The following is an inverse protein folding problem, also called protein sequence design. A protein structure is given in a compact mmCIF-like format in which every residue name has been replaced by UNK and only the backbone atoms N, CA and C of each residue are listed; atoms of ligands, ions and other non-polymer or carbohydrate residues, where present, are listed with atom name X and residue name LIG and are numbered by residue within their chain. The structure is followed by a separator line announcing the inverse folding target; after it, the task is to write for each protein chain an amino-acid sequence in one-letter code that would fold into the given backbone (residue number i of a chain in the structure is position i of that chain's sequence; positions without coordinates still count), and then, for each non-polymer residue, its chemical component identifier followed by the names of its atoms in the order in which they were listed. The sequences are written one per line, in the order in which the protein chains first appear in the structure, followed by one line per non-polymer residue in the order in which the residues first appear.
data_IF_417123449293
#
_entry.id   IF_417123449293
#
_cell.length_a   1.000
_cell.length_b   1.000
_cell.length_c   1.000
_cell.angle_alpha   90.00
_cell.angle_beta   90.00
_cell.angle_gamma   90.00
#
_symmetry.space_group_name_H-M   'P 1'
#
loop_
_entity.id
_entity.type
_entity.pdbx_description
1 polymer ?
#
# COMPACT_ATOMS: atom_id res chain seq x y z
N UNK A 1 -33.02 29.66 8.49
CA UNK A 1 -32.30 28.79 7.97
C UNK A 1 -31.74 28.41 9.33
N UNK A 2 -31.57 27.47 9.97
CA UNK A 2 -31.15 26.97 11.29
C UNK A 2 -29.41 26.45 10.52
N UNK A 3 -28.11 27.23 10.54
CA UNK A 3 -26.64 26.68 10.08
C UNK A 3 -26.14 25.52 11.43
N UNK A 4 -26.95 24.09 11.36
CA UNK A 4 -26.09 23.56 12.23
C UNK A 4 -25.04 23.27 11.64
N UNK A 5 -24.24 23.94 12.13
CA UNK A 5 -22.69 23.18 11.73
C UNK A 5 -22.61 21.77 12.70
N UNK A 6 -22.19 21.37 11.56
CA UNK A 6 -21.63 19.28 11.74
C UNK A 6 -20.42 19.44 12.36
N UNK A 7 -19.96 20.46 13.32
CA UNK A 7 -18.93 20.80 13.98
C UNK A 7 -18.10 19.42 15.52
N UNK A 8 -17.73 18.84 15.44
CA UNK A 8 -17.77 18.65 17.03
C UNK A 8 -17.00 18.77 18.05
N UNK A 9 -17.29 18.44 18.56
CA UNK A 9 -16.71 19.58 20.30
C UNK A 9 -15.41 19.16 20.31
N UNK A 10 -14.50 19.74 20.67
CA UNK A 10 -12.95 19.04 21.14
C UNK A 10 -12.78 18.17 21.69
N UNK A 11 -13.74 17.62 22.81
CA UNK A 11 -12.97 15.85 23.09
C UNK A 11 -13.39 14.70 22.03
N UNK A 12 -14.67 15.57 21.30
CA UNK A 12 -15.01 14.63 20.28
C UNK A 12 -13.93 14.33 18.87
N UNK A 13 -13.09 15.66 18.88
CA UNK A 13 -12.17 15.50 17.97
C UNK A 13 -10.76 15.10 18.25
N UNK A 14 -10.80 14.61 19.22
CA UNK A 14 -9.35 14.18 20.45
C UNK A 14 -9.80 13.01 20.42
N UNK A 15 -10.82 12.41 20.70
CA UNK A 15 -10.99 10.48 20.26
C UNK A 15 -10.96 10.58 18.99
N UNK A 16 -11.62 11.06 17.76
CA UNK A 16 -11.37 10.60 16.73
C UNK A 16 -10.00 10.70 15.91
N UNK A 17 -9.01 11.47 16.85
CA UNK A 17 -8.20 11.69 16.27
C UNK A 17 -6.94 10.35 16.99
N UNK A 18 -7.36 10.45 18.15
CA UNK A 18 -6.93 9.07 19.10
C UNK A 18 -7.09 7.53 18.03
N UNK A 19 -8.30 7.80 17.53
CA UNK A 19 -8.79 6.48 16.60
C UNK A 19 -7.49 6.30 15.66
N UNK A 20 -7.61 7.20 14.75
CA UNK A 20 -7.18 7.43 13.66
C UNK A 20 -5.72 6.95 13.54
N UNK A 21 -4.71 7.72 14.62
CA UNK A 21 -3.76 7.44 15.20
C UNK A 21 -3.58 5.90 15.10
N UNK A 22 -4.16 5.44 16.25
CA UNK A 22 -4.10 3.95 16.61
C UNK A 22 -4.41 2.98 15.19
N UNK A 23 -4.83 3.26 14.28
CA UNK A 23 -5.03 2.46 13.19
C UNK A 23 -3.55 2.99 11.68
N UNK A 24 -3.39 3.90 12.13
CA UNK A 24 -1.81 4.63 11.16
C UNK A 24 -0.78 3.94 11.54
N UNK A 25 -0.84 3.49 12.99
CA UNK A 25 0.98 3.16 14.37
C UNK A 25 0.29 2.21 14.04
N UNK A 26 -0.40 1.28 13.90
CA UNK A 26 -1.34 -0.39 13.89
C UNK A 26 -0.02 -0.81 13.18
N UNK A 27 1.51 -1.16 13.35
CA UNK A 27 2.12 -1.89 12.25
C UNK A 27 1.90 -2.13 11.17
N UNK A 28 1.41 -1.32 10.50
CA UNK A 28 0.93 -1.82 9.15
C UNK A 28 1.99 -0.66 8.24
N UNK A 29 2.02 -1.33 6.95
CA UNK A 29 3.15 -0.72 6.24
C UNK A 29 2.23 0.64 6.06
N UNK A 30 3.12 1.94 6.26
CA UNK A 30 3.00 3.13 5.92
C UNK A 30 2.68 2.93 4.33
N UNK A 31 1.75 4.09 4.31
CA UNK A 31 1.40 4.46 2.68
C UNK A 31 2.76 4.69 2.13
N UNK A 32 3.46 5.20 2.82
CA UNK A 32 5.23 5.72 2.11
C UNK A 32 5.92 4.17 1.63
N UNK A 33 5.32 3.36 2.11
CA UNK A 33 6.31 2.11 2.23
C UNK A 33 5.70 1.32 1.39
N UNK A 34 4.43 0.91 0.88
CA UNK A 34 2.83 0.40 0.65
C UNK A 34 3.69 0.71 -1.48
N UNK A 35 4.50 1.93 -1.34
CA UNK A 35 4.90 2.15 -3.05
C UNK A 35 5.88 1.15 -3.52
N UNK A 36 6.84 0.93 -2.32
CA UNK A 36 8.19 0.14 -2.76
C UNK A 36 7.86 -1.54 -2.34
N UNK A 37 6.82 -2.23 -1.89
CA UNK A 37 6.23 -3.19 -1.96
C UNK A 37 5.74 -3.79 -3.38
N UNK A 38 6.66 -4.80 -3.99
CA UNK A 38 6.30 -5.53 -5.32
C UNK A 38 4.22 -6.01 -5.33
N UNK A 39 3.75 -5.82 -6.68
CA UNK A 39 2.31 -5.67 -6.29
C UNK A 39 2.28 -8.02 -6.52
N UNK A 40 1.52 -8.39 -6.13
CA UNK A 40 1.02 -9.60 -5.97
C UNK A 40 1.01 -10.20 -7.66
N UNK A 41 1.65 -11.24 -7.95
CA UNK A 41 1.30 -12.00 -9.58
C UNK A 41 -0.38 -12.14 -10.10
N UNK A 42 -0.56 -11.49 -10.72
CA UNK A 42 -2.13 -11.62 -11.48
C UNK A 42 -2.25 -12.34 -12.11
N UNK A 43 -3.48 -13.31 -12.26
CA UNK A 43 -3.59 -14.35 -13.46
C UNK A 43 -2.91 -14.89 -14.56
N UNK A 44 -2.99 -13.23 -14.82
CA UNK A 44 -2.57 -13.46 -16.53
C UNK A 44 -1.22 -12.99 -16.45
N UNK A 45 -0.02 -12.48 -15.32
CA UNK A 45 1.02 -12.70 -15.70
C UNK A 45 1.88 -13.41 -16.13
N UNK A 46 3.09 -13.22 -17.26
CA UNK A 46 3.79 -14.64 -17.96
C UNK A 46 4.84 -14.78 -17.00
N UNK A 47 4.86 -16.39 -16.15
CA UNK A 47 6.36 -16.83 -15.93
C UNK A 47 7.61 -16.06 -16.02
N UNK A 48 8.23 -14.99 -15.31
CA UNK A 48 9.55 -14.68 -15.15
C UNK A 48 10.14 -15.82 -14.39
N UNK A 49 11.85 -15.95 -15.08
CA UNK A 49 12.64 -17.04 -14.53
C UNK A 49 13.27 -15.81 -13.29
N UNK A 50 13.45 -16.55 -12.30
CA UNK A 50 14.57 -15.87 -10.66
C UNK A 50 15.74 -14.98 -11.42
N UNK A 51 15.86 -13.85 -10.91
CA UNK A 51 16.75 -13.31 -11.15
C UNK A 51 17.83 -13.95 -11.48
N UNK A 52 18.64 -14.90 -10.40
CA UNK A 52 20.14 -15.43 -10.68
C UNK A 52 19.93 -16.69 -11.72
N UNK A 53 19.17 -16.47 -12.78
CA UNK A 53 19.26 -17.20 -13.56
C UNK A 53 19.43 -16.86 -14.97
N UNK A 54 20.89 -17.16 -15.52
CA UNK A 54 20.96 -16.32 -16.90
C UNK A 54 20.16 -16.50 -18.04
N UNK A 55 19.22 -15.37 -18.41
CA UNK A 55 18.57 -15.41 -19.21
C UNK A 55 19.61 -16.00 -20.69
N UNK A 56 18.30 -17.33 -21.28
CA UNK A 56 19.22 -18.12 -21.66
C UNK A 56 19.86 -17.32 -22.79
N UNK A 57 21.01 -18.18 -23.16
CA UNK A 57 21.75 -17.80 -24.85
C UNK A 57 21.34 -17.85 -25.77
N UNK A 58 20.86 -16.34 -26.71
CA UNK A 58 20.51 -16.90 -28.03
C UNK A 58 21.66 -17.64 -28.79
N UNK A 59 22.24 -19.07 -28.78
CA UNK A 59 22.98 -19.26 -29.34
C UNK A 59 22.14 -20.66 -30.37
N UNK A 60 21.60 -19.44 -31.23
CA UNK A 60 21.38 -19.75 -32.07
C UNK A 60 22.17 -19.82 -33.69
N UNK A 61 23.63 -21.01 -33.46
CA UNK A 61 24.68 -20.74 -34.66
C UNK A 61 24.05 -20.96 -35.62
N UNK A 62 23.77 -19.87 -37.06
CA UNK A 62 23.86 -20.33 -38.35
C UNK A 62 23.15 -21.56 -38.91
#
# INVERSE_FOLDING_TARGET
MHRESDAHSPREDDALKAELQGMMKANRPTRAEEWRDPEPPADDDYTVPPFDEPLGEETEER
#
